data_IF_358012761621
#
_entry.id   IF_358012761621
#
_cell.length_a   1.000
_cell.length_b   1.000
_cell.length_c   1.000
_cell.angle_alpha   90.00
_cell.angle_beta   90.00
_cell.angle_gamma   90.00
#
_symmetry.space_group_name_H-M   'P 1'
#
loop_
_entity.id
_entity.type
_entity.pdbx_description
1 polymer ?
#
# COMPACT_ATOMS: atom_id res chain seq x y z
N UNK A 1 -28.74 -28.79 4.12
CA UNK A 1 -28.04 -29.36 2.84
C UNK A 1 -26.77 -28.39 2.72
N UNK A 2 -26.06 -29.47 2.14
CA UNK A 2 -24.69 -28.47 1.54
C UNK A 2 -24.39 -27.52 0.28
N UNK A 3 -23.92 -27.03 0.35
CA UNK A 3 -23.52 -26.50 -1.16
C UNK A 3 -22.45 -26.59 -1.43
N UNK A 4 -22.44 -26.69 -2.52
CA UNK A 4 -20.98 -26.71 -3.17
C UNK A 4 -20.42 -25.66 -2.94
N UNK A 5 -19.09 -25.78 -2.68
CA UNK A 5 -18.06 -24.39 -2.32
C UNK A 5 -17.88 -23.74 -3.55
N UNK A 6 -18.01 -22.26 -3.74
CA UNK A 6 -17.74 -21.67 -5.12
C UNK A 6 -16.45 -21.57 -4.40
N UNK A 7 -15.19 -21.55 -5.15
CA UNK A 7 -14.18 -20.91 -4.09
C UNK A 7 -14.34 -19.44 -4.82
N UNK A 8 -14.41 -18.88 -5.79
CA UNK A 8 -14.79 -17.26 -5.74
C UNK A 8 -14.94 -16.81 -5.10
N UNK A 9 -16.51 -17.45 -4.29
CA UNK A 9 -17.53 -17.14 -3.34
C UNK A 9 -16.24 -16.96 -2.02
N UNK A 10 -15.43 -18.05 -2.05
CA UNK A 10 -15.22 -18.28 -0.99
C UNK A 10 -13.83 -17.01 -0.60
N UNK A 11 -13.07 -16.71 -1.35
CA UNK A 11 -12.18 -16.07 -1.69
C UNK A 11 -12.69 -14.71 -1.41
N UNK A 12 -13.47 -14.02 -2.29
CA UNK A 12 -13.90 -12.91 -1.97
C UNK A 12 -14.73 -12.90 -0.28
N UNK A 13 -15.39 -13.86 0.08
CA UNK A 13 -15.67 -13.53 1.57
C UNK A 13 -14.53 -13.13 2.92
N UNK A 14 -13.56 -13.95 2.30
CA UNK A 14 -12.27 -14.13 2.85
C UNK A 14 -11.83 -12.51 2.76
N UNK A 15 -11.48 -12.12 1.52
CA UNK A 15 -10.78 -10.55 1.88
C UNK A 15 -11.40 -9.53 2.10
N UNK A 16 -12.64 -9.55 2.04
CA UNK A 16 -13.96 -8.71 2.22
C UNK A 16 -13.61 -8.71 3.90
N UNK A 17 -13.45 -10.06 5.26
CA UNK A 17 -13.62 -10.46 6.37
C UNK A 17 -11.98 -9.41 6.76
N UNK A 18 -11.26 -9.70 5.62
CA UNK A 18 -9.90 -9.01 6.51
C UNK A 18 -9.79 -7.64 6.02
N UNK A 19 -10.62 -7.11 5.10
CA UNK A 19 -9.97 -5.48 5.39
C UNK A 19 -10.51 -4.63 6.91
N UNK A 20 -11.32 -5.35 8.04
CA UNK A 20 -11.35 -4.60 9.27
C UNK A 20 -9.64 -4.77 9.77
N UNK A 21 -8.78 -5.31 9.20
CA UNK A 21 -7.79 -4.81 9.84
C UNK A 21 -6.86 -3.92 8.90
N UNK A 22 -7.49 -3.70 8.33
CA UNK A 22 -6.70 -2.74 7.27
C UNK A 22 -6.83 -1.08 8.06
N UNK A 23 -7.54 -0.51 8.54
CA UNK A 23 -8.25 0.59 8.97
C UNK A 23 -7.28 1.66 8.69
N UNK A 24 -5.94 1.23 9.80
CA UNK A 24 -5.05 2.29 9.63
C UNK A 24 -3.93 2.78 8.49
N UNK A 25 -4.82 1.82 7.46
CA UNK A 25 -3.63 1.73 6.30
C UNK A 25 -3.50 4.05 6.12
N UNK A 26 -2.00 3.70 5.70
CA UNK A 26 -1.71 5.18 4.94
C UNK A 26 -1.27 4.86 2.90
N UNK A 27 -1.90 6.19 2.75
CA UNK A 27 -1.60 6.15 1.17
C UNK A 27 0.07 6.53 0.76
N UNK A 28 0.25 6.40 -0.42
CA UNK A 28 1.30 6.67 -1.02
C UNK A 28 2.13 5.70 -1.25
N UNK A 29 3.68 5.91 -1.37
CA UNK A 29 4.84 4.94 -1.32
C UNK A 29 5.83 5.46 -0.12
N UNK A 30 6.33 4.61 0.11
CA UNK A 30 7.62 4.76 1.33
C UNK A 30 8.73 5.14 0.50
N UNK A 31 9.83 5.92 0.65
CA UNK A 31 10.72 6.16 0.36
C UNK A 31 11.63 6.75 1.12
N UNK A 32 12.79 5.73 0.64
CA UNK A 32 14.28 5.74 1.60
C UNK A 32 15.09 7.07 0.62
N UNK A 33 15.82 7.51 1.15
CA UNK A 33 16.67 8.09 0.54
C UNK A 33 18.32 8.11 1.25
N UNK A 34 18.83 8.47 0.54
CA UNK A 34 20.66 8.85 0.87
C UNK A 34 21.14 10.04 0.84
N UNK A 35 21.26 10.84 1.18
CA UNK A 35 21.66 12.06 0.59
C UNK A 35 22.64 12.83 1.80
N UNK A 36 23.05 14.14 0.92
CA UNK A 36 24.03 14.91 2.14
C UNK A 36 23.14 16.31 2.34
N UNK A 37 23.11 16.39 3.70
CA UNK A 37 22.64 17.92 3.92
C UNK A 37 22.94 19.30 3.85
N UNK A 38 23.94 19.34 3.06
CA UNK A 38 24.68 20.41 2.69
C UNK A 38 25.55 21.33 3.48
N UNK A 39 25.53 20.91 4.72
CA UNK A 39 26.80 21.74 5.48
C UNK A 39 28.25 21.21 5.02
N UNK A 40 29.25 21.55 5.01
CA UNK A 40 30.16 21.79 4.74
C UNK A 40 30.82 20.19 6.02
N UNK A 41 30.33 21.06 7.23
CA UNK A 41 31.52 20.15 8.07
C UNK A 41 30.59 19.21 8.72
N UNK A 42 29.43 18.44 8.19
CA UNK A 42 28.81 17.20 8.20
C UNK A 42 29.54 16.44 7.20
N UNK A 43 30.05 15.29 8.05
CA UNK A 43 30.35 13.47 7.57
C UNK A 43 29.98 13.47 5.98
N UNK A 44 28.63 13.53 5.61
CA UNK A 44 28.26 13.39 4.28
C UNK A 44 28.05 14.41 3.58
N UNK A 45 29.53 15.20 3.63
CA UNK A 45 30.13 16.05 2.75
C UNK A 45 30.67 15.24 1.80
N UNK A 46 31.16 14.16 1.87
CA UNK A 46 32.29 13.39 1.56
C UNK A 46 31.82 12.38 0.25
N UNK A 47 30.07 12.08 0.73
CA UNK A 47 29.57 11.92 -0.36
C UNK A 47 29.61 10.42 -0.28
N UNK A 48 30.11 9.69 1.23
CA UNK A 48 30.02 8.36 1.54
C UNK A 48 29.26 8.19 2.60
N UNK A 49 29.33 9.18 3.62
CA UNK A 49 28.40 8.94 5.11
C UNK A 49 26.93 9.99 4.64
N UNK A 50 26.17 9.57 3.16
CA UNK A 50 25.33 10.18 3.23
C UNK A 50 24.24 9.62 4.88
N UNK A 51 23.34 10.99 4.94
CA UNK A 51 22.19 10.56 6.01
C UNK A 51 21.18 10.13 5.22
N UNK A 52 20.25 9.03 6.13
CA UNK A 52 19.21 8.35 5.25
C UNK A 52 17.71 9.11 5.80
N UNK A 53 16.90 9.12 4.76
CA UNK A 53 15.71 10.46 4.86
C UNK A 53 14.52 9.17 4.37
N UNK A 54 13.49 8.94 5.13
CA UNK A 54 12.40 8.64 5.08
C UNK A 54 11.48 9.17 4.67
N UNK A 55 10.88 9.44 3.50
CA UNK A 55 9.75 9.86 3.23
C UNK A 55 8.43 9.05 2.62
N UNK A 56 7.32 9.93 2.59
CA UNK A 56 6.18 9.08 2.10
C UNK A 56 5.68 10.33 1.09
N UNK A 57 5.89 9.72 -0.23
CA UNK A 57 5.57 10.11 -1.67
C UNK A 57 4.30 10.27 -1.86
N UNK A 58 2.98 11.21 -2.23
CA UNK A 58 1.87 10.66 -1.74
C UNK A 58 1.46 12.12 -2.72
N UNK A 59 0.15 11.87 -3.42
CA UNK A 59 -1.22 12.74 -4.19
C UNK A 59 -1.44 13.15 -2.85
N UNK A 60 -1.52 14.74 -3.02
CA UNK A 60 -2.51 15.31 -1.73
C UNK A 60 -4.00 16.21 -2.72
N UNK A 61 -4.93 16.07 -2.75
CA UNK A 61 -5.86 16.77 -3.82
C UNK A 61 -5.35 16.82 -5.22
N UNK A 62 -4.67 16.08 -5.59
CA UNK A 62 -4.18 15.56 -7.18
C UNK A 62 -3.02 16.15 -7.18
N UNK A 63 -2.04 17.07 -5.81
CA UNK A 63 -0.43 17.61 -6.05
C UNK A 63 -0.03 16.25 -5.64
N UNK A 64 1.38 16.08 -5.89
CA UNK A 64 2.71 15.66 -5.39
C UNK A 64 3.03 16.17 -3.83
N UNK A 65 3.47 15.55 -3.06
CA UNK A 65 3.80 16.26 -1.57
C UNK A 65 4.69 14.25 -1.34
N UNK A 66 5.42 15.00 -0.63
CA UNK A 66 7.20 14.47 0.35
C UNK A 66 7.04 14.37 1.45
N UNK A 67 6.13 13.74 2.52
CA UNK A 67 6.50 14.17 3.96
C UNK A 67 7.58 13.49 4.60
N UNK A 68 8.26 13.88 5.13
CA UNK A 68 9.19 13.92 5.88
C UNK A 68 8.74 12.85 7.21
N UNK A 69 9.39 11.59 7.29
CA UNK A 69 9.38 10.72 8.36
C UNK A 69 10.40 10.57 9.51
N UNK A 70 10.03 10.72 10.99
CA UNK A 70 11.08 10.55 11.55
C UNK A 70 12.06 8.90 11.82
N UNK A 71 12.87 9.02 11.86
CA UNK A 71 13.34 7.71 11.79
C UNK A 71 12.56 6.94 12.73
N UNK A 72 12.30 7.03 13.61
CA UNK A 72 11.80 5.83 15.30
C UNK A 72 10.68 5.60 14.60
N UNK A 73 10.09 6.23 13.94
CA UNK A 73 8.01 6.09 13.25
C UNK A 73 8.42 5.09 11.97
N UNK A 74 9.60 5.17 11.11
CA UNK A 74 9.49 4.77 9.77
C UNK A 74 8.88 3.34 9.61
N UNK A 75 9.14 2.66 10.48
CA UNK A 75 8.93 1.00 10.31
C UNK A 75 7.37 0.69 10.42
N UNK A 76 6.47 1.71 11.48
CA UNK A 76 5.39 1.49 11.44
C UNK A 76 4.92 2.22 9.89
N UNK A 77 5.47 3.16 9.34
CA UNK A 77 4.76 4.01 8.63
C UNK A 77 4.91 3.14 7.36
N UNK A 78 5.90 2.18 7.24
CA UNK A 78 6.25 1.18 6.02
C UNK A 78 5.12 0.42 6.33
N UNK A 79 4.68 -0.10 7.50
CA UNK A 79 3.70 -1.09 7.48
C UNK A 79 2.25 -0.58 7.24
N UNK A 80 2.19 0.71 7.40
CA UNK A 80 0.66 0.86 7.43
C UNK A 80 0.68 1.18 6.09
N UNK A 81 1.55 1.38 5.57
CA UNK A 81 1.66 1.42 3.85
C UNK A 81 1.27 0.50 3.04
N UNK A 82 2.31 -0.59 3.68
CA UNK A 82 1.99 -2.01 3.29
C UNK A 82 0.48 -2.93 3.28
N UNK A 83 -0.38 -2.29 4.38
CA UNK A 83 -1.73 -2.29 4.51
C UNK A 83 -2.54 -1.62 3.53
N UNK A 84 -2.35 -0.74 2.75
CA UNK A 84 -3.17 -0.03 1.70
C UNK A 84 -2.63 -0.82 0.60
N UNK A 85 -1.69 -1.20 -0.09
CA UNK A 85 -1.22 -2.20 -0.80
C UNK A 85 -1.70 -3.64 -0.68
N UNK A 86 -2.13 -4.31 0.44
CA UNK A 86 -3.31 -5.09 0.37
C UNK A 86 -4.61 -4.83 0.20
N UNK A 87 -4.57 -3.54 0.72
CA UNK A 87 -6.51 -2.97 0.19
C UNK A 87 -6.61 -3.31 -1.34
N UNK A 88 -5.68 -2.29 -1.73
CA UNK A 88 -5.78 -2.38 -2.88
C UNK A 88 -5.92 -3.66 -4.07
N UNK A 89 -5.10 -4.46 -3.52
CA UNK A 89 -4.69 -5.83 -4.30
C UNK A 89 -5.86 -6.61 -3.67
N UNK A 90 -6.93 -6.55 -2.89
CA UNK A 90 -7.95 -6.98 -2.08
C UNK A 90 -9.11 -6.63 -3.24
N UNK A 91 -9.12 -5.32 -3.31
CA UNK A 91 -10.35 -4.55 -4.21
C UNK A 91 -10.09 -4.84 -5.46
N UNK A 92 -8.90 -5.07 -5.85
CA UNK A 92 -8.51 -5.82 -7.45
C UNK A 92 -8.72 -6.89 -7.82
N UNK A 93 -8.52 -7.78 -6.58
CA UNK A 93 -9.04 -8.75 -6.58
C UNK A 93 -10.62 -9.48 -6.59
N UNK A 94 -11.64 -9.11 -5.71
CA UNK A 94 -12.96 -8.50 -5.30
C UNK A 94 -13.85 -8.54 -6.86
N UNK A 95 -13.32 -7.10 -7.56
CA UNK A 95 -13.60 -6.84 -8.60
C UNK A 95 -13.65 -7.59 -9.73
N UNK A 96 -11.81 -8.34 -10.06
CA UNK A 96 -12.18 -9.47 -10.95
C UNK A 96 -12.94 -10.64 -10.95
N UNK A 97 -12.63 -11.09 -9.22
CA UNK A 97 -14.17 -12.08 -9.61
C UNK A 97 -15.26 -11.70 -9.75
N UNK A 98 -15.84 -9.93 -9.32
CA UNK A 98 -16.96 -10.25 -9.41
C UNK A 98 -17.34 -10.09 -11.45
N UNK A 99 -16.19 -9.35 -12.12
CA UNK A 99 -16.79 -9.32 -13.13
C UNK A 99 -16.57 -10.30 -14.14
N UNK A 100 -15.98 -11.48 -13.35
CA UNK A 100 -16.00 -12.93 -14.63
C UNK A 100 -17.57 -13.10 -13.78
N UNK A 101 -17.70 -13.28 -13.11
CA UNK A 101 -19.10 -14.21 -12.65
C UNK A 101 -20.48 -13.11 -13.21
N UNK A 102 -20.36 -11.80 -13.44
CA UNK A 102 -20.99 -11.14 -14.10
C UNK A 102 -21.00 -11.55 -15.50
N UNK A 103 -20.07 -11.44 -15.92
CA UNK A 103 -19.44 -12.47 -17.78
C UNK A 103 -20.50 -13.65 -18.12
N UNK A 104 -19.92 -14.42 -16.74
CA UNK A 104 -20.41 -15.46 -17.16
C UNK A 104 -22.15 -15.36 -17.14
N UNK A 105 -23.05 -14.50 -15.78
CA UNK A 105 -24.26 -14.49 -16.11
C UNK A 105 -24.63 -14.30 -17.31
N UNK A 106 -24.11 -13.01 -17.77
CA UNK A 106 -24.54 -12.54 -19.37
C UNK A 106 -24.57 -13.31 -20.15
N UNK A 107 -23.44 -14.44 -20.47
CA UNK A 107 -23.47 -15.41 -21.21
C UNK A 107 -24.09 -16.44 -21.47
N UNK A 108 -25.11 -16.64 -20.16
CA UNK A 108 -26.01 -17.67 -19.99
C UNK A 108 -27.00 -17.03 -20.94
N UNK A 109 -27.35 -16.05 -20.93
CA UNK A 109 -28.44 -15.32 -21.58
C UNK A 109 -29.30 -15.29 -22.66
#
# INVERSE_FOLDING_TARGET
MKQASDPDLALRGKLIRGLGALREMLPGSFVKRQRACGQPNCRCADGKNLHTQFQISVLVDGKPKAVNIPAELAEKVQEKIELRRRFDSAAATICRLNLKRFLKEKGTR
#
